data_IF_498288845617
#
_entry.id   IF_498288845617
#
_cell.length_a   1.000
_cell.length_b   1.000
_cell.length_c   1.000
_cell.angle_alpha   90.00
_cell.angle_beta   90.00
_cell.angle_gamma   90.00
#
_symmetry.space_group_name_H-M   'P 1'
#
loop_
_entity.id
_entity.type
_entity.pdbx_description
1 polymer ?
#
# COMPACT_ATOMS: atom_id res chain seq x y z
N UNK A 1 -4.27 6.18 29.43
CA UNK A 1 -3.61 5.02 29.34
C UNK A 1 -2.31 5.95 27.93
N UNK A 2 -0.73 5.23 28.74
CA UNK A 2 -0.19 6.07 27.38
C UNK A 2 0.07 5.33 26.32
N UNK A 3 -0.18 5.16 24.94
CA UNK A 3 -0.14 4.87 23.88
C UNK A 3 1.28 4.55 23.56
N UNK A 4 1.87 3.71 24.61
CA UNK A 4 3.20 3.19 23.86
C UNK A 4 3.10 2.09 22.96
N UNK A 5 3.61 2.51 21.94
CA UNK A 5 3.76 1.36 20.68
C UNK A 5 4.88 0.40 20.96
N UNK A 6 4.83 -0.62 20.64
CA UNK A 6 5.74 -2.27 21.74
C UNK A 6 6.72 -1.69 20.97
N UNK A 7 7.87 -1.85 21.96
CA UNK A 7 9.41 -2.14 21.84
C UNK A 7 9.67 -2.58 20.73
N UNK A 8 9.99 -1.98 19.58
CA UNK A 8 11.10 -2.74 18.71
C UNK A 8 12.35 -2.89 18.78
N UNK A 9 13.29 -3.98 18.42
CA UNK A 9 14.82 -3.70 18.65
C UNK A 9 15.44 -2.57 18.81
N UNK A 10 16.71 -2.58 19.62
CA UNK A 10 17.04 -0.84 19.18
C UNK A 10 17.38 -0.06 17.94
N UNK A 11 17.90 -0.96 16.76
CA UNK A 11 17.63 -0.39 15.52
C UNK A 11 16.52 -0.20 14.89
N UNK A 12 15.72 -1.13 15.25
CA UNK A 12 13.93 -0.35 14.58
C UNK A 12 13.95 0.89 15.08
N UNK A 13 14.07 1.00 16.62
CA UNK A 13 13.99 2.17 17.09
C UNK A 13 14.67 3.73 16.44
N UNK A 14 16.42 2.89 16.67
CA UNK A 14 16.74 4.17 15.97
C UNK A 14 16.19 4.59 14.74
N UNK A 15 16.42 3.31 13.94
CA UNK A 15 16.37 3.81 12.38
C UNK A 15 14.54 4.76 12.32
N UNK A 16 13.61 5.00 13.03
CA UNK A 16 12.41 5.37 13.10
C UNK A 16 12.53 7.09 13.33
N UNK A 17 13.91 6.73 14.57
CA UNK A 17 14.04 8.28 14.76
C UNK A 17 14.81 9.03 14.55
N UNK A 18 15.73 8.16 13.39
CA UNK A 18 16.48 9.28 12.28
C UNK A 18 15.85 9.76 11.30
N UNK A 19 14.46 9.21 10.78
CA UNK A 19 13.57 10.04 10.13
C UNK A 19 13.08 11.22 10.73
N UNK A 20 12.93 10.96 11.72
CA UNK A 20 11.92 12.48 12.68
C UNK A 20 12.99 13.30 12.95
N UNK A 21 14.54 12.89 13.41
CA UNK A 21 15.31 14.18 13.47
C UNK A 21 15.94 14.45 12.02
N UNK A 22 15.73 13.75 11.22
CA UNK A 22 15.58 14.32 9.63
C UNK A 22 14.41 15.49 9.18
N UNK A 23 13.55 15.05 9.79
CA UNK A 23 12.24 16.07 9.58
C UNK A 23 12.54 17.09 10.59
N UNK A 24 13.33 16.83 11.66
CA UNK A 24 12.92 18.47 12.55
C UNK A 24 14.29 19.14 12.32
N UNK A 25 15.42 18.71 11.29
CA UNK A 25 16.23 19.52 10.82
C UNK A 25 16.22 20.09 9.51
N UNK A 26 14.86 19.72 8.61
CA UNK A 26 14.67 20.19 7.23
C UNK A 26 13.88 21.63 7.68
N UNK A 27 14.53 22.10 6.63
CA UNK A 27 13.19 23.38 6.31
C UNK A 27 12.50 23.65 5.67
N UNK A 28 11.95 22.46 5.33
CA UNK A 28 10.76 22.07 4.66
C UNK A 28 9.57 20.83 5.24
N UNK A 29 10.11 20.26 7.00
CA UNK A 29 9.33 20.29 7.36
C UNK A 29 9.14 20.20 8.77
N UNK A 30 8.22 20.21 9.47
CA UNK A 30 7.98 20.46 10.82
C UNK A 30 7.38 19.73 11.65
N UNK A 31 7.91 19.31 12.99
CA UNK A 31 7.53 18.38 13.98
C UNK A 31 6.16 18.83 13.98
N UNK A 32 4.85 18.60 14.07
CA UNK A 32 3.99 18.93 14.67
C UNK A 32 3.37 18.50 16.36
N UNK A 33 3.44 17.12 16.16
CA UNK A 33 3.46 16.37 17.48
C UNK A 33 4.10 15.12 17.71
N UNK A 34 4.96 14.98 19.26
CA UNK A 34 5.78 14.07 19.34
C UNK A 34 6.78 14.15 18.78
N UNK A 35 7.79 13.05 18.46
CA UNK A 35 8.99 13.51 18.21
C UNK A 35 10.01 13.12 18.75
N UNK A 36 9.64 12.44 20.18
CA UNK A 36 10.70 11.75 21.25
C UNK A 36 10.26 10.27 21.00
N UNK A 37 12.22 10.01 21.20
CA UNK A 37 11.76 8.54 21.92
C UNK A 37 12.80 8.06 23.23
N UNK A 38 12.35 7.14 24.04
CA UNK A 38 13.01 6.61 24.92
C UNK A 38 13.69 5.09 25.00
N UNK A 39 14.95 5.22 25.97
CA UNK A 39 15.34 3.89 25.38
C UNK A 39 15.49 3.34 27.30
N UNK A 40 14.68 3.92 28.19
CA UNK A 40 16.00 3.88 29.33
C UNK A 40 15.72 2.81 29.72
N UNK A 41 13.71 2.34 29.78
CA UNK A 41 12.96 1.11 30.13
C UNK A 41 12.87 0.14 28.69
N UNK A 42 12.71 0.80 27.94
CA UNK A 42 12.73 -0.04 26.66
C UNK A 42 12.49 0.63 25.06
N UNK A 43 12.38 0.29 23.89
CA UNK A 43 12.66 1.15 22.81
C UNK A 43 11.41 1.59 22.18
N UNK A 44 11.29 2.92 23.17
CA UNK A 44 9.83 3.43 22.56
C UNK A 44 9.86 4.66 21.85
N UNK A 45 8.89 4.90 20.91
CA UNK A 45 8.84 6.21 19.82
C UNK A 45 7.60 6.89 20.17
N UNK A 46 7.64 7.95 20.29
CA UNK A 46 5.82 8.76 20.44
C UNK A 46 5.34 8.41 18.94
N UNK A 47 4.18 8.75 19.55
CA UNK A 47 3.50 8.69 17.76
C UNK A 47 3.60 10.08 17.28
N UNK A 48 4.07 10.23 16.17
CA UNK A 48 5.07 11.40 15.87
C UNK A 48 3.95 11.93 14.61
N UNK A 49 3.87 13.32 14.24
CA UNK A 49 2.90 13.97 12.87
C UNK A 49 4.13 15.02 12.09
N UNK A 50 4.30 14.87 11.54
CA UNK A 50 5.17 15.90 10.49
C UNK A 50 4.45 16.18 9.57
N UNK A 51 4.18 17.30 9.31
CA UNK A 51 4.21 18.42 7.85
C UNK A 51 5.18 18.22 7.29
N UNK A 52 4.84 18.31 6.07
CA UNK A 52 5.76 18.87 5.09
C UNK A 52 5.14 19.98 4.06
N UNK A 53 6.31 21.14 3.33
CA UNK A 53 6.44 21.27 2.16
C UNK A 53 6.86 20.35 0.66
N UNK A 54 7.17 19.84 0.78
CA UNK A 54 7.80 18.93 -0.19
C UNK A 54 7.53 17.43 -0.26
N UNK A 55 6.25 17.06 -1.29
CA UNK A 55 5.34 16.20 -1.28
C UNK A 55 6.61 14.70 -1.83
N UNK A 56 8.04 14.95 -1.78
CA UNK A 56 8.50 13.83 -2.25
C UNK A 56 9.62 14.06 -1.05
N UNK A 57 9.17 14.63 0.03
CA UNK A 57 10.01 14.54 0.98
C UNK A 57 10.46 12.92 1.66
N UNK A 58 11.49 12.96 2.14
CA UNK A 58 12.02 11.51 2.48
C UNK A 58 10.77 10.36 2.93
N UNK A 59 10.57 11.04 4.52
CA UNK A 59 9.31 10.08 5.00
C UNK A 59 7.85 10.35 4.21
N UNK A 60 7.79 10.85 2.89
CA UNK A 60 6.52 10.42 1.95
C UNK A 60 6.59 9.33 1.10
N UNK A 61 7.80 9.39 0.86
CA UNK A 61 8.67 8.14 -0.29
C UNK A 61 9.15 7.11 0.17
N UNK A 62 9.83 6.77 1.33
CA UNK A 62 10.39 5.53 2.32
C UNK A 62 9.10 4.99 3.03
N UNK A 63 9.62 3.95 3.19
CA UNK A 63 8.77 3.05 4.58
C UNK A 63 9.06 3.16 5.44
N UNK A 64 8.61 3.94 7.02
CA UNK A 64 9.40 3.97 7.82
C UNK A 64 9.15 2.90 9.31
N UNK A 65 8.25 2.17 8.75
CA UNK A 65 7.39 0.97 9.38
C UNK A 65 6.96 1.57 10.95
N UNK A 66 6.72 2.27 11.56
CA UNK A 66 6.90 3.28 12.55
C UNK A 66 5.31 3.92 12.75
N UNK A 67 5.56 4.33 14.37
CA UNK A 67 4.28 5.36 14.46
C UNK A 67 4.68 6.73 14.02
N UNK A 68 4.95 7.24 12.75
CA UNK A 68 5.12 8.28 11.92
C UNK A 68 4.40 8.60 11.19
N UNK A 69 3.52 9.64 10.99
CA UNK A 69 2.55 10.53 10.32
C UNK A 69 3.20 11.26 8.99
N UNK A 70 3.30 11.24 7.90
CA UNK A 70 3.69 12.35 7.38
C UNK A 70 2.68 13.18 6.69
N UNK A 71 2.16 14.29 6.59
CA UNK A 71 1.26 15.39 6.00
C UNK A 71 1.73 16.40 4.93
N UNK A 72 0.85 15.83 3.69
CA UNK A 72 1.52 17.28 2.86
C UNK A 72 -0.20 17.76 2.69
N UNK A 73 0.21 19.27 2.52
CA UNK A 73 -1.13 19.99 2.31
C UNK A 73 -1.05 20.59 1.08
N UNK A 74 -2.03 20.21 0.06
CA UNK A 74 -2.23 20.73 -1.54
C UNK A 74 -3.13 21.58 -1.70
N UNK A 75 -3.29 22.53 -2.45
CA UNK A 75 -4.41 23.65 -3.06
C UNK A 75 -5.81 22.62 -3.50
N UNK A 76 -6.78 22.91 -3.54
CA UNK A 76 -7.77 21.94 -3.56
C UNK A 76 -8.27 22.32 -5.71
N UNK A 77 -7.42 23.40 -6.05
CA UNK A 77 -7.46 23.54 -7.14
C UNK A 77 -6.18 22.31 -8.40
N UNK A 78 -5.48 21.94 -7.69
CA UNK A 78 -4.52 20.78 -7.67
C UNK A 78 -5.00 19.24 -7.29
N UNK A 79 -6.04 19.02 -7.16
CA UNK A 79 -6.36 18.05 -6.80
C UNK A 79 -6.13 16.75 -7.60
N UNK A 80 -6.10 16.85 -8.86
CA UNK A 80 -5.98 16.06 -10.29
C UNK A 80 -4.39 15.85 -10.40
N UNK A 81 -3.42 16.56 -10.09
CA UNK A 81 -2.17 17.05 -10.01
C UNK A 81 -1.55 16.18 -8.57
N UNK A 82 -2.13 16.37 -7.94
CA UNK A 82 -2.10 15.30 -6.19
C UNK A 82 -2.39 13.98 -6.49
N UNK A 83 -3.35 14.02 -7.24
CA UNK A 83 -3.71 12.35 -7.44
C UNK A 83 -2.44 11.60 -8.44
N UNK A 84 -2.06 11.73 -9.14
CA UNK A 84 -0.91 11.75 -9.93
C UNK A 84 0.49 11.90 -9.00
N UNK A 85 0.34 12.83 -8.33
CA UNK A 85 2.08 12.82 -7.45
C UNK A 85 1.60 11.40 -6.26
N UNK A 86 0.46 11.30 -5.60
CA UNK A 86 -0.04 9.95 -4.89
C UNK A 86 0.40 8.99 -5.62
N UNK A 87 0.04 8.36 -6.92
CA UNK A 87 0.06 7.39 -7.55
C UNK A 87 1.76 7.20 -7.35
N UNK A 88 2.59 8.33 -7.94
CA UNK A 88 4.49 8.16 -8.44
C UNK A 88 5.60 8.62 -6.75
N UNK A 89 4.70 8.61 -5.72
CA UNK A 89 5.19 9.09 -4.64
C UNK A 89 6.16 7.66 -4.17
N UNK A 90 5.40 6.95 -4.08
CA UNK A 90 6.11 5.57 -3.77
C UNK A 90 6.47 4.23 -4.66
N UNK A 91 7.44 3.49 -4.55
CA UNK A 91 6.99 2.24 -5.18
C UNK A 91 6.09 1.18 -4.38
N UNK A 92 5.42 1.54 -3.90
CA UNK A 92 4.48 0.40 -2.82
C UNK A 92 3.56 0.77 -3.33
N UNK A 93 2.15 -0.72 -3.49
CA UNK A 93 1.02 -0.56 -3.97
C UNK A 93 0.31 -1.52 -2.67
N UNK A 94 0.25 -1.29 -1.50
CA UNK A 94 -0.78 -2.17 -0.65
C UNK A 94 -1.49 -1.53 -0.17
N UNK A 95 -2.02 -0.73 0.75
CA UNK A 95 -2.98 0.16 0.75
C UNK A 95 -3.56 1.49 0.81
N UNK A 96 -4.59 1.88 0.59
CA UNK A 96 -4.43 3.44 0.63
C UNK A 96 -6.21 4.05 0.73
N UNK A 97 -6.38 4.92 0.90
CA UNK A 97 -8.02 5.42 1.44
C UNK A 97 -8.51 6.89 1.08
N UNK A 98 -9.44 6.52 0.57
CA UNK A 98 -9.68 8.44 -0.15
C UNK A 98 -11.00 8.49 0.96
N UNK A 99 -11.16 10.21 1.34
CA UNK A 99 -12.20 10.88 2.10
C UNK A 99 -12.69 11.42 1.49
N UNK A 100 -13.84 11.36 0.74
CA UNK A 100 -14.49 12.59 0.50
C UNK A 100 -16.00 12.32 0.32
N UNK A 101 -17.08 13.36 -0.32
CA UNK A 101 -18.30 13.50 -0.12
C UNK A 101 -18.45 13.93 -1.70
N UNK A 102 -18.07 14.31 -2.62
CA UNK A 102 -17.82 13.99 -3.76
C UNK A 102 -17.74 13.32 -4.89
N UNK A 103 -18.88 12.74 -5.19
CA UNK A 103 -18.71 11.62 -6.09
C UNK A 103 -17.92 11.47 -7.17
N UNK A 104 -17.84 12.70 -8.05
CA UNK A 104 -17.06 12.73 -8.78
C UNK A 104 -15.62 12.99 -8.62
N UNK A 105 -15.08 13.21 -7.78
CA UNK A 105 -13.69 13.57 -6.80
C UNK A 105 -13.84 12.04 -6.09
N UNK A 106 -14.50 11.10 -5.72
CA UNK A 106 -14.28 9.81 -5.99
C UNK A 106 -14.07 9.15 -7.08
N UNK A 107 -14.62 9.51 -7.86
CA UNK A 107 -14.37 8.09 -9.27
C UNK A 107 -13.49 8.55 -9.80
N UNK A 108 -13.20 9.91 -9.55
CA UNK A 108 -11.97 10.27 -9.91
C UNK A 108 -10.55 9.49 -9.30
N UNK A 109 -10.58 9.96 -8.47
CA UNK A 109 -9.39 9.46 -7.55
C UNK A 109 -8.96 8.03 -7.61
N UNK A 110 -10.56 7.00 -7.70
CA UNK A 110 -10.36 5.73 -7.86
C UNK A 110 -9.97 5.31 -9.36
N UNK A 111 -9.95 5.87 -10.08
CA UNK A 111 -9.50 5.45 -11.91
C UNK A 111 -8.18 5.93 -12.09
N UNK A 112 -7.71 7.20 -11.43
CA UNK A 112 -6.19 7.63 -11.29
C UNK A 112 -5.55 6.72 -10.50
N UNK A 113 -5.87 6.81 -9.02
CA UNK A 113 -4.96 5.64 -8.18
C UNK A 113 -5.24 4.15 -8.49
N UNK A 114 -5.61 3.61 -9.62
CA UNK A 114 -6.20 2.24 -9.71
C UNK A 114 -5.32 1.16 -8.89
N UNK A 115 -4.03 1.72 -9.46
CA UNK A 115 -2.94 0.86 -9.08
C UNK A 115 -2.01 1.18 -8.25
N UNK A 116 -1.81 1.99 -7.32
CA UNK A 116 -1.55 2.51 -6.01
C UNK A 116 -1.99 1.90 -4.97
N UNK A 117 -2.87 1.18 -4.49
CA UNK A 117 -3.09 0.10 -3.33
C UNK A 117 -3.93 -1.05 -4.04
N UNK A 118 -3.48 -2.33 -3.52
CA UNK A 118 -4.14 -3.46 -3.47
C UNK A 118 -5.42 -3.45 -2.57
N UNK A 119 -5.68 -2.78 -2.03
CA UNK A 119 -6.63 -2.66 -0.89
C UNK A 119 -6.80 -1.03 -0.97
N UNK A 120 -7.79 -1.18 -1.73
CA UNK A 120 -8.64 0.67 -1.86
C UNK A 120 -9.94 0.89 -0.49
N UNK A 121 -9.69 2.00 -0.03
CA UNK A 121 -10.78 2.27 0.77
C UNK A 121 -11.62 2.97 0.25
N UNK A 122 -12.67 3.80 0.32
CA UNK A 122 -13.89 4.83 0.66
C UNK A 122 -14.36 5.29 1.82
N UNK A 123 -13.79 6.49 2.42
CA UNK A 123 -14.26 6.53 3.35
C UNK A 123 -14.27 5.79 4.45
N UNK A 124 -13.42 5.13 5.07
CA UNK A 124 -12.61 4.30 5.53
C UNK A 124 -11.35 3.85 5.93
N UNK A 125 -10.98 3.68 7.01
CA UNK A 125 -9.45 3.41 7.63
C UNK A 125 -8.89 2.49 6.48
N UNK A 126 -7.25 2.79 6.00
CA UNK A 126 -6.51 2.27 5.07
C UNK A 126 -5.96 0.86 5.46
N UNK A 127 -6.07 0.25 6.67
CA UNK A 127 -6.40 -0.82 7.18
C UNK A 127 -6.96 -2.09 8.01
N UNK A 128 -6.67 -2.61 8.57
CA UNK A 128 -7.40 -3.79 9.74
C UNK A 128 -8.16 -4.50 8.53
N UNK A 129 -7.53 -5.50 7.30
CA UNK A 129 -8.36 -6.04 6.57
C UNK A 129 -8.82 -7.30 6.83
N UNK A 130 -9.95 -7.72 7.24
CA UNK A 130 -10.77 -9.07 8.13
C UNK A 130 -10.36 -10.09 6.63
N UNK A 131 -9.89 -11.12 7.24
CA UNK A 131 -10.27 -12.70 6.55
C UNK A 131 -11.32 -12.40 6.07
N UNK A 132 -11.52 -12.78 4.77
CA UNK A 132 -12.57 -13.33 3.79
C UNK A 132 -13.45 -13.06 4.24
N UNK A 133 -13.43 -11.15 4.06
CA UNK A 133 -14.08 -9.92 3.86
C UNK A 133 -13.48 -9.00 2.92
N UNK A 134 -12.17 -9.00 3.09
CA UNK A 134 -10.85 -8.13 2.27
C UNK A 134 -9.71 -8.72 2.35
N UNK A 135 -9.49 -9.85 1.08
CA UNK A 135 -8.39 -10.33 1.11
C UNK A 135 -7.29 -9.28 0.62
N UNK A 136 -6.71 -9.51 1.81
CA UNK A 136 -5.07 -8.33 1.65
C UNK A 136 -4.37 -9.29 0.94
N UNK A 137 -3.87 -7.96 0.31
CA UNK A 137 -2.49 -8.30 -0.90
C UNK A 137 -2.13 -6.50 -1.54
N UNK A 138 -1.00 -6.37 -2.04
CA UNK A 138 -0.56 -5.02 -2.83
C UNK A 138 0.04 -5.51 -3.90
N UNK A 139 0.43 -4.72 -4.79
CA UNK A 139 0.88 -4.88 -5.71
C UNK A 139 2.58 -3.88 -6.05
N UNK A 140 2.85 -3.67 -6.97
CA UNK A 140 4.43 -2.69 -7.19
C UNK A 140 5.58 -3.66 -6.11
N UNK A 141 6.24 -2.83 -5.54
CA UNK A 141 7.11 -3.33 -4.35
C UNK A 141 6.34 -3.99 -3.39
N UNK A 142 5.26 -3.74 -2.94
CA UNK A 142 4.64 -4.33 -1.90
C UNK A 142 4.01 -5.94 -2.09
N UNK A 143 4.05 -6.06 -3.06
CA UNK A 143 4.19 -8.02 -3.61
C UNK A 143 3.24 -8.43 -4.93
N UNK A 144 2.90 -9.64 -4.91
CA UNK A 144 2.44 -9.87 -5.86
C UNK A 144 0.64 -10.03 -6.17
N UNK A 145 0.47 -9.34 -5.03
CA UNK A 145 -1.06 -8.96 -5.27
C UNK A 145 -1.89 -10.69 -5.05
N UNK A 146 -1.91 -11.38 -4.11
CA UNK A 146 -2.13 -12.58 -4.21
C UNK A 146 -3.53 -13.09 -3.25
N UNK A 147 -3.79 -11.69 -2.80
CA UNK A 147 -5.44 -11.64 -1.91
C UNK A 147 -4.93 -12.68 -0.70
N UNK A 148 -4.28 -12.62 0.44
CA UNK A 148 -3.97 -13.61 1.28
C UNK A 148 -5.30 -13.22 2.42
N UNK A 149 -5.91 -14.36 2.39
CA UNK A 149 -7.51 -14.74 3.05
C UNK A 149 -8.75 -14.71 2.03
N UNK A 150 -8.50 -14.88 0.76
CA UNK A 150 -9.22 -15.43 -0.15
C UNK A 150 -8.98 -16.69 -1.03
N UNK A 151 -9.84 -17.08 -1.52
CA UNK A 151 -9.55 -18.21 -2.55
C UNK A 151 -8.37 -18.18 -3.57
N UNK A 152 -8.48 -16.77 -4.17
CA UNK A 152 -7.23 -16.43 -4.83
C UNK A 152 -6.06 -17.16 -4.29
N UNK A 153 -5.55 -16.61 -3.48
CA UNK A 153 -4.14 -16.89 -2.70
C UNK A 153 -4.00 -18.59 -2.64
N UNK A 154 -4.95 -19.40 -2.76
CA UNK A 154 -5.03 -20.79 -2.86
C UNK A 154 -4.60 -21.54 -4.07
N UNK A 155 -4.66 -20.50 -4.91
CA UNK A 155 -4.15 -20.94 -6.62
C UNK A 155 -2.69 -21.12 -6.67
N UNK A 156 -1.83 -20.08 -5.58
CA UNK A 156 -0.69 -20.59 -5.76
C UNK A 156 0.48 -21.27 -4.63
N UNK A 157 -0.63 -22.27 -4.39
CA UNK A 157 -0.38 -23.17 -3.79
C UNK A 157 -0.62 -24.64 -3.93
N UNK A 158 -1.25 -24.23 -5.53
CA UNK A 158 -1.74 -26.07 -6.39
C UNK A 158 -0.45 -25.71 -7.77
N UNK A 159 -0.78 -26.88 -7.69
CA UNK A 159 -0.06 -27.72 -9.44
C UNK A 159 -1.50 -27.92 -10.36
N UNK A 160 -2.03 -26.98 -11.27
CA UNK A 160 -3.28 -27.64 -11.90
C UNK A 160 -2.49 -28.31 -12.88
N UNK A 161 -3.35 -29.47 -13.00
CA UNK A 161 -3.13 -30.57 -14.10
C UNK A 161 -3.95 -30.23 -15.14
N UNK A 162 -4.27 -30.33 -16.66
CA UNK A 162 -5.12 -30.94 -17.55
C UNK A 162 -4.72 -32.07 -18.11
N UNK A 163 -6.04 -32.78 -17.81
CA UNK A 163 -5.64 -34.22 -18.58
C UNK A 163 -6.75 -34.09 -19.94
N UNK A 164 -6.56 -34.77 -20.92
CA UNK A 164 -7.27 -34.86 -22.35
C UNK A 164 -6.72 -36.38 -22.77
N UNK A 165 -8.11 -37.11 -22.65
CA UNK A 165 -8.14 -38.80 -22.93
C UNK A 165 -9.07 -38.95 -24.80
N UNK A 166 -8.83 -39.17 -25.35
CA UNK A 166 -9.31 -39.53 -26.51
C UNK A 166 -9.92 -40.95 -26.32
N UNK A 167 -10.84 -41.31 -26.25
CA UNK A 167 -11.82 -42.74 -26.36
C UNK A 167 -10.94 -43.37 -27.99
N UNK A 168 -11.60 -42.67 -28.26
CA UNK A 168 -11.53 -42.98 -30.37
C UNK A 168 -10.10 -42.53 -30.71
N UNK A 169 -8.83 -42.91 -30.70
CA UNK A 169 -7.08 -41.79 -31.20
C UNK A 169 -8.21 -41.68 -32.40
N UNK A 170 -7.23 -40.29 -33.06
CA UNK A 170 -7.67 -39.60 -34.40
C UNK A 170 -6.77 -40.64 -35.26
N UNK A 171 -6.98 -41.11 -36.32
CA UNK A 171 -6.46 -41.56 -37.60
C UNK A 171 -6.23 -40.61 -38.26
N UNK A 172 -6.51 -39.40 -38.49
CA UNK A 172 -5.62 -38.08 -39.21
C UNK A 172 -5.31 -36.92 -38.69
N UNK A 173 -4.31 -36.30 -38.80
CA UNK A 173 -3.69 -35.50 -38.79
C UNK A 173 -4.31 -34.00 -38.92
N UNK A 174 -5.40 -33.78 -39.93
CA UNK A 174 -6.04 -33.17 -40.27
C UNK A 174 -7.50 -32.57 -39.13
N UNK A 175 -7.81 -31.50 -38.98
CA UNK A 175 -9.14 -31.24 -38.76
C UNK A 175 -9.90 -30.62 -39.84
N UNK A 176 -11.07 -31.54 -39.00
CA UNK A 176 -12.37 -31.72 -40.04
C UNK A 176 -12.68 -30.20 -41.10
N UNK A 177 -12.16 -29.16 -40.19
CA UNK A 177 -12.39 -27.86 -40.84
C UNK A 177 -11.69 -27.44 -42.22
N UNK A 178 -10.44 -28.42 -41.90
CA UNK A 178 -9.84 -27.94 -43.01
C UNK A 178 -10.02 -28.66 -44.31
N UNK A 179 -10.89 -29.39 -44.48
CA UNK A 179 -11.24 -30.27 -45.69
C UNK A 179 -12.60 -29.98 -46.24
N UNK A 180 -13.70 -29.18 -45.53
CA UNK A 180 -14.27 -28.15 -46.04
C UNK A 180 -14.14 -27.64 -47.65
N UNK A 181 -14.51 -27.67 -48.40
CA UNK A 181 -14.40 -27.01 -49.55
C UNK A 181 -15.44 -26.30 -49.84
#
# INVERSE_FOLDING_TARGET
IGVRLVGSEMCIRDSIMSYIDYAKQSPDAEVLFGGNGDKSVGYFVEPTVIQTTDPMFKSMVEEIFGPVITIYVYDDAKYEETLELCDRTSPYGLTGSIFARDRYAIDKAFNTLRYSAGNFYINDKPTGAVIAQQPFGGSRASGTNDKAGGPLNLIRWTNPRCIKECLVPPTSYGYPFLGEK
#
